data_IF_887190492593
#
_entry.id   IF_887190492593
#
_cell.length_a   1.000
_cell.length_b   1.000
_cell.length_c   1.000
_cell.angle_alpha   90.00
_cell.angle_beta   90.00
_cell.angle_gamma   90.00
#
_symmetry.space_group_name_H-M   'P 1'
#
loop_
_entity.id
_entity.type
_entity.pdbx_description
1 polymer ?
#
# COMPACT_ATOMS: atom_id res chain seq x y z
N UNK A 1 27.21 -6.41 -21.35
CA UNK A 1 25.94 -5.88 -21.72
C UNK A 1 24.59 -7.00 -21.08
N UNK A 2 24.73 -8.13 -21.56
CA UNK A 2 23.54 -8.96 -21.52
C UNK A 2 23.67 -9.30 -19.99
N UNK A 3 24.70 -9.37 -19.27
CA UNK A 3 24.84 -9.71 -18.03
C UNK A 3 24.07 -8.49 -16.89
N UNK A 4 24.98 -7.30 -17.63
CA UNK A 4 24.19 -6.22 -16.78
C UNK A 4 23.06 -5.57 -16.91
N UNK A 5 22.33 -6.25 -17.69
CA UNK A 5 20.87 -6.44 -18.22
C UNK A 5 19.72 -7.22 -17.22
N UNK A 6 20.74 -8.38 -17.20
CA UNK A 6 20.18 -9.14 -16.34
C UNK A 6 19.96 -8.88 -14.94
N UNK A 7 21.23 -8.85 -14.49
CA UNK A 7 21.49 -8.06 -13.14
C UNK A 7 20.65 -7.04 -12.69
N UNK A 8 19.95 -5.72 -13.82
CA UNK A 8 19.10 -4.57 -13.58
C UNK A 8 17.74 -4.99 -13.23
N UNK A 9 17.55 -6.57 -14.38
CA UNK A 9 16.17 -6.79 -14.19
C UNK A 9 16.22 -7.87 -13.10
N UNK A 10 16.95 -8.00 -12.52
CA UNK A 10 16.93 -8.97 -11.19
C UNK A 10 16.91 -8.44 -9.90
N UNK A 11 17.45 -6.90 -10.23
CA UNK A 11 17.38 -5.82 -9.09
C UNK A 11 16.21 -5.57 -8.91
N UNK A 12 15.21 -5.02 -10.19
CA UNK A 12 13.93 -4.72 -10.60
C UNK A 12 12.82 -5.41 -9.73
N UNK A 13 12.79 -6.81 -10.13
CA UNK A 13 11.96 -8.05 -9.82
C UNK A 13 12.01 -7.87 -8.34
N UNK A 14 13.41 -8.36 -7.58
CA UNK A 14 13.36 -8.28 -6.42
C UNK A 14 12.79 -6.88 -5.46
N UNK A 15 13.04 -5.30 -6.40
CA UNK A 15 12.06 -4.41 -5.68
C UNK A 15 10.87 -4.64 -5.58
N UNK A 16 10.24 -5.35 -6.88
CA UNK A 16 9.11 -5.31 -6.81
C UNK A 16 7.99 -6.09 -6.19
N UNK A 17 8.75 -7.29 -5.95
CA UNK A 17 8.33 -8.51 -4.88
C UNK A 17 8.16 -7.92 -3.86
N UNK A 18 9.41 -7.35 -3.35
CA UNK A 18 9.48 -6.84 -1.67
C UNK A 18 8.56 -5.31 -1.65
N UNK A 19 8.58 -4.95 -2.06
CA UNK A 19 7.47 -3.97 -1.94
C UNK A 19 6.09 -4.04 -2.08
N UNK A 20 5.63 -4.75 -3.17
CA UNK A 20 4.43 -5.80 -3.10
C UNK A 20 4.32 -6.65 -2.03
N UNK A 21 5.08 -7.08 -1.76
CA UNK A 21 4.85 -8.01 -0.48
C UNK A 21 4.66 -7.05 0.84
N UNK A 22 5.28 -5.88 0.96
CA UNK A 22 5.36 -5.16 2.26
C UNK A 22 3.77 -4.72 2.16
N UNK A 23 3.34 -4.05 0.54
CA UNK A 23 1.89 -3.12 0.91
C UNK A 23 0.92 -4.30 0.89
N UNK A 24 1.05 -5.31 0.78
CA UNK A 24 0.25 -6.42 0.57
C UNK A 24 0.05 -6.81 1.93
N UNK A 25 0.54 -6.92 2.76
CA UNK A 25 0.91 -7.50 4.31
C UNK A 25 0.18 -6.00 5.10
N UNK A 26 0.37 -5.26 4.48
CA UNK A 26 -0.05 -3.88 5.72
C UNK A 26 -0.96 -3.65 4.85
N UNK A 27 -2.28 -4.04 3.60
CA UNK A 27 -3.82 -3.81 3.56
C UNK A 27 -4.32 -4.83 4.06
N UNK A 28 -3.69 -6.71 4.15
CA UNK A 28 -4.28 -7.39 4.27
C UNK A 28 -4.40 -8.06 5.73
N UNK A 29 -3.10 -7.73 6.89
CA UNK A 29 -2.59 -8.20 7.56
C UNK A 29 -2.06 -7.86 8.79
N UNK A 30 -2.39 -6.32 8.81
CA UNK A 30 -1.24 -5.60 9.84
C UNK A 30 -2.25 -5.30 11.03
N UNK A 31 -2.11 -5.51 11.88
CA UNK A 31 -2.74 -5.06 13.27
C UNK A 31 -2.68 -3.23 13.46
N UNK A 32 -2.35 -2.33 13.01
CA UNK A 32 -3.05 -1.23 12.54
C UNK A 32 -2.61 -0.51 11.68
N UNK A 33 -3.92 0.20 11.82
CA UNK A 33 -4.13 0.81 10.00
C UNK A 33 -2.68 2.25 9.96
N UNK A 34 -2.14 2.54 11.00
CA UNK A 34 -1.13 3.35 11.11
C UNK A 34 0.32 2.92 10.94
N UNK A 35 0.48 2.36 10.50
CA UNK A 35 2.05 1.58 10.05
C UNK A 35 2.58 2.66 8.88
N UNK A 36 3.39 3.61 9.53
CA UNK A 36 3.97 4.10 8.78
C UNK A 36 4.51 3.64 6.79
N UNK A 37 5.28 2.93 6.82
CA UNK A 37 5.58 1.96 5.50
C UNK A 37 4.41 1.49 4.59
N UNK A 38 3.36 1.12 5.56
CA UNK A 38 2.35 0.61 4.90
C UNK A 38 1.70 1.79 4.43
N UNK A 39 1.08 2.64 4.67
CA UNK A 39 0.52 3.89 4.58
C UNK A 39 1.27 4.08 3.10
N UNK A 40 2.32 4.98 3.21
CA UNK A 40 3.64 5.36 2.00
C UNK A 40 3.75 4.97 1.20
N UNK A 41 3.43 2.98 0.98
CA UNK A 41 3.49 2.60 0.10
C UNK A 41 1.90 2.52 -1.03
N UNK A 42 0.71 2.48 -0.16
CA UNK A 42 -0.39 2.44 -0.22
C UNK A 42 -0.71 3.68 -1.13
N UNK A 43 -0.60 4.96 -0.10
CA UNK A 43 -0.56 6.59 -0.80
C UNK A 43 -0.59 6.27 -2.09
N UNK A 44 0.91 5.85 -2.74
CA UNK A 44 1.14 5.72 -3.79
C UNK A 44 1.08 5.40 -5.04
N UNK A 45 0.29 4.15 -4.31
CA UNK A 45 -0.31 2.80 -5.63
C UNK A 45 -1.59 3.83 -6.37
N UNK A 46 -1.43 3.30 -7.82
CA UNK A 46 -2.80 3.87 -8.64
C UNK A 46 -3.79 3.87 -8.02
N UNK A 47 -4.91 4.59 -8.47
CA UNK A 47 -5.95 5.23 -7.48
C UNK A 47 -6.91 3.58 -7.48
N UNK A 48 -6.86 2.49 -7.66
CA UNK A 48 -7.96 1.37 -8.52
C UNK A 48 -7.25 0.71 -6.91
N UNK A 49 -5.65 0.84 -6.81
CA UNK A 49 -5.40 -0.55 -5.97
C UNK A 49 -5.62 0.19 -4.74
N UNK A 50 -5.18 1.70 -4.64
CA UNK A 50 -5.16 2.65 -3.66
C UNK A 50 -6.60 2.15 -2.88
N UNK A 51 -7.90 2.52 -3.42
CA UNK A 51 -8.96 2.38 -3.06
C UNK A 51 -9.21 0.68 -2.12
N UNK A 52 -8.68 -0.42 -3.30
CA UNK A 52 -8.81 -1.86 -3.30
C UNK A 52 -8.47 -1.83 -1.44
N UNK A 53 -7.52 -1.66 -1.49
CA UNK A 53 -5.89 -1.33 0.22
C UNK A 53 -6.78 -0.63 0.91
N UNK A 54 -7.61 0.67 0.71
CA UNK A 54 -7.82 1.16 1.78
C UNK A 54 -9.24 0.53 2.12
N UNK A 55 -10.11 -0.40 1.27
CA UNK A 55 -11.25 -1.04 1.41
C UNK A 55 -11.19 -2.13 2.33
N UNK A 56 -9.81 -2.87 2.16
CA UNK A 56 -9.07 -3.94 2.72
C UNK A 56 -9.12 -3.33 4.50
N UNK A 57 -8.52 -2.32 4.87
CA UNK A 57 -8.13 -1.45 5.40
C UNK A 57 -9.46 -1.12 6.68
N UNK A 58 -10.29 -0.61 6.26
CA UNK A 58 -11.91 -0.05 6.42
C UNK A 58 -12.62 -1.21 6.85
N UNK A 59 -12.63 -2.60 6.47
CA UNK A 59 -13.23 -3.82 7.09
C UNK A 59 -12.62 -4.13 8.43
N UNK A 60 -11.50 -4.03 8.16
CA UNK A 60 -11.16 -4.01 9.77
C UNK A 60 -10.98 -3.07 10.77
N UNK A 61 -10.60 -1.65 10.18
CA UNK A 61 -10.23 -0.71 11.28
C UNK A 61 -11.17 0.38 10.98
N UNK A 62 -12.53 0.29 10.40
CA UNK A 62 -13.41 1.66 9.87
C UNK A 62 -14.17 2.24 11.19
N UNK A 63 -13.46 2.03 12.30
CA UNK A 63 -14.20 2.83 13.19
C UNK A 63 -13.02 3.66 13.75
N UNK A 64 -12.08 3.46 13.46
CA UNK A 64 -11.05 4.66 13.49
C UNK A 64 -10.76 6.12 12.25
N UNK A 65 -10.40 6.57 12.07
CA UNK A 65 -9.82 7.81 11.32
C UNK A 65 -8.84 6.93 10.61
N UNK A 66 -9.47 7.43 8.94
CA UNK A 66 -8.30 7.11 8.12
C UNK A 66 -7.12 6.99 8.04
N UNK A 67 -6.26 6.25 7.72
CA UNK A 67 -4.28 6.93 7.46
C UNK A 67 -4.69 7.55 6.40
N UNK A 68 -3.34 8.17 6.39
CA UNK A 68 -3.16 9.30 4.64
C UNK A 68 -3.40 8.42 3.59
N UNK A 69 -3.83 8.70 2.70
CA UNK A 69 -4.47 8.40 1.10
C UNK A 69 -5.40 7.43 1.40
N UNK A 70 -6.25 7.12 2.40
CA UNK A 70 -7.32 6.30 2.41
C UNK A 70 -8.70 7.56 3.08
N UNK A 71 -8.16 8.75 3.24
CA UNK A 71 -9.31 9.90 3.64
C UNK A 71 -9.45 10.50 2.41
N UNK A 72 -10.59 10.69 2.57
CA UNK A 72 -11.75 11.62 1.15
C UNK A 72 -11.28 13.00 1.55
N UNK A 73 -12.16 14.24 1.41
CA UNK A 73 -11.58 15.33 1.10
C UNK A 73 -11.32 16.11 2.78
N UNK A 74 -12.48 15.63 3.29
CA UNK A 74 -12.46 16.08 4.73
C UNK A 74 -11.45 15.02 5.68
N UNK A 75 -10.96 14.16 5.17
CA UNK A 75 -9.65 13.34 5.93
C UNK A 75 -10.26 12.52 7.04
N UNK A 76 -11.56 12.72 6.82
CA UNK A 76 -12.32 11.69 8.08
C UNK A 76 -13.09 10.59 7.72
N UNK A 77 -13.83 11.09 6.58
CA UNK A 77 -14.35 10.18 5.32
C UNK A 77 -13.16 9.19 5.14
N UNK A 78 -13.51 7.47 5.03
CA UNK A 78 -13.01 6.56 4.35
C UNK A 78 -13.20 6.87 2.69
N UNK A 79 -11.95 6.60 1.91
CA UNK A 79 -12.65 6.64 0.36
C UNK A 79 -12.88 4.92 0.10
N UNK A 80 -13.94 5.28 -0.97
CA UNK A 80 -14.57 4.63 -1.54
C UNK A 80 -13.62 3.55 -3.16
#
# INVERSE_FOLDING_TARGET
MKRLLSMALLVVVALAVTLGWRWYGYVSNTDSPYDEVGIELNSRMPLPLRQWGCGKLKATFGAVLPPYGCGGEDGKTWIE
#
